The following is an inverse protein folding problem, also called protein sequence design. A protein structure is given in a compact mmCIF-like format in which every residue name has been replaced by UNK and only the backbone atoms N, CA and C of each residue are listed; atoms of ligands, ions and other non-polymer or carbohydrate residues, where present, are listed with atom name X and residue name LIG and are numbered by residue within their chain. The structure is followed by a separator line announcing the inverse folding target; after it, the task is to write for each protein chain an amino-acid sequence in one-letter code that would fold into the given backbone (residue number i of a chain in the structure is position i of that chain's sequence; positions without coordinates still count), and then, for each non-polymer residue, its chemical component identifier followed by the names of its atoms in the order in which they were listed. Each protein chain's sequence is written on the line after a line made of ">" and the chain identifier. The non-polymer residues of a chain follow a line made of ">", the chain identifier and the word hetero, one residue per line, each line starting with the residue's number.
data_IF_668050184389
#
_entry.id   IF_668050184389
#
_cell.length_a   1.000
_cell.length_b   1.000
_cell.length_c   1.000
_cell.angle_alpha   90.00
_cell.angle_beta   90.00
_cell.angle_gamma   90.00
#
_symmetry.space_group_name_H-M   'P 1'
#
loop_
_entity.id
_entity.type
_entity.pdbx_description
1 polymer ?
#
# COMPACT_ATOMS: atom_id res chain seq x y z
N UNK A 1 -8.60 13.37 -5.11
CA UNK A 1 -7.28 12.65 -5.41
C UNK A 1 -6.66 11.13 -6.31
N UNK A 2 -7.86 10.00 -5.90
CA UNK A 2 -7.53 9.13 -6.31
C UNK A 2 -8.38 8.63 -7.97
N UNK A 3 -9.08 9.75 -8.07
CA UNK A 3 -10.01 10.42 -9.18
C UNK A 3 -8.53 10.60 -10.10
N UNK A 4 -8.24 11.57 -9.50
CA UNK A 4 -7.29 12.53 -10.43
C UNK A 4 -6.09 11.68 -10.81
N UNK A 5 -5.70 10.45 -9.88
CA UNK A 5 -4.69 9.57 -10.30
C UNK A 5 -5.40 8.65 -11.20
N UNK A 6 -6.05 8.25 -11.30
CA UNK A 6 -7.27 6.86 -12.17
C UNK A 6 -7.13 8.10 -13.90
N UNK A 7 -7.22 9.40 -13.95
CA UNK A 7 -7.24 9.96 -14.82
C UNK A 7 -5.84 10.12 -15.55
N UNK A 8 -5.07 10.28 -14.81
CA UNK A 8 -3.52 10.73 -14.98
C UNK A 8 -2.81 9.48 -15.56
N UNK A 9 -3.94 8.11 -15.09
CA UNK A 9 -3.14 6.83 -15.17
C UNK A 9 -3.34 6.77 -16.77
N UNK A 10 -4.98 6.77 -16.76
CA UNK A 10 -5.74 6.64 -18.66
C UNK A 10 -4.91 7.52 -19.71
N UNK A 11 -3.97 8.53 -19.57
CA UNK A 11 -3.17 8.94 -20.54
C UNK A 11 -1.99 7.99 -20.71
N UNK A 12 -1.58 6.95 -20.33
CA UNK A 12 -0.75 6.19 -20.36
C UNK A 12 0.50 6.75 -20.64
N UNK A 13 0.99 8.28 -19.87
CA UNK A 13 2.03 8.62 -20.13
C UNK A 13 3.49 7.84 -19.82
N UNK A 14 4.31 7.93 -20.78
CA UNK A 14 5.42 7.21 -20.22
C UNK A 14 6.52 7.49 -19.73
N UNK A 15 6.66 6.52 -18.46
CA UNK A 15 7.47 7.09 -17.05
C UNK A 15 6.65 7.45 -15.63
N UNK A 16 5.37 7.89 -15.61
CA UNK A 16 4.31 8.38 -14.84
C UNK A 16 3.75 7.17 -14.35
N UNK A 17 4.39 5.95 -13.48
CA UNK A 17 4.42 5.01 -12.89
C UNK A 17 3.99 5.41 -11.22
N UNK A 18 3.51 4.73 -10.64
CA UNK A 18 3.29 4.74 -8.97
C UNK A 18 3.95 5.44 -8.73
N UNK A 19 5.63 5.51 -8.83
CA UNK A 19 7.04 6.70 -8.48
C UNK A 19 6.29 7.49 -7.71
N UNK A 20 5.33 8.52 -8.45
CA UNK A 20 4.66 9.52 -8.55
C UNK A 20 3.82 9.69 -7.06
N UNK A 21 3.16 8.64 -6.56
CA UNK A 21 2.86 8.19 -5.35
C UNK A 21 3.46 8.51 -3.78
N UNK A 22 5.00 8.45 -4.11
CA UNK A 22 5.92 8.96 -3.02
C UNK A 22 5.83 10.49 -3.35
N UNK A 23 5.86 11.17 -3.80
CA UNK A 23 6.11 12.37 -3.96
C UNK A 23 4.33 13.13 -3.49
N UNK A 24 3.39 12.24 -4.03
CA UNK A 24 1.86 12.67 -3.27
C UNK A 24 1.47 12.38 -1.98
N UNK A 25 2.61 11.23 -1.57
CA UNK A 25 2.88 11.25 0.10
C UNK A 25 2.76 12.25 0.72
N UNK A 26 4.02 12.87 0.57
CA UNK A 26 4.39 14.34 0.97
C UNK A 26 3.32 14.94 1.15
N UNK A 27 1.74 15.17 0.30
CA UNK A 27 1.37 16.47 0.04
C UNK A 27 0.23 15.87 0.83
N UNK A 28 -0.01 14.67 1.06
CA UNK A 28 -1.67 13.73 1.50
C UNK A 28 -1.31 12.60 2.39
N UNK A 29 -0.35 12.62 3.08
CA UNK A 29 0.11 11.49 4.13
C UNK A 29 -0.66 10.65 4.82
N UNK A 30 -2.07 11.00 4.94
CA UNK A 30 -3.03 9.82 5.30
C UNK A 30 -3.49 9.53 4.30
N UNK A 31 -3.57 9.57 3.28
CA UNK A 31 -4.70 9.26 2.41
C UNK A 31 -3.33 8.40 1.24
N UNK A 32 -2.04 8.71 0.91
CA UNK A 32 -1.44 7.86 0.25
C UNK A 32 0.10 7.78 1.17
N UNK A 33 0.29 6.60 0.80
CA UNK A 33 1.32 5.93 1.26
C UNK A 33 2.83 5.85 0.42
N UNK A 34 4.09 5.95 1.01
CA UNK A 34 5.19 5.59 0.17
C UNK A 34 5.05 3.95 -0.33
N UNK A 35 5.56 3.94 -1.64
CA UNK A 35 5.68 2.24 -1.69
C UNK A 35 6.78 2.25 -2.58
N UNK A 36 7.80 1.32 -2.33
CA UNK A 36 9.25 0.10 -2.88
C UNK A 36 9.05 -0.84 -2.61
N UNK A 37 9.91 -1.58 -3.02
CA UNK A 37 9.72 -3.16 -3.44
C UNK A 37 9.74 -3.50 -1.55
N UNK A 38 10.82 -3.12 -0.71
CA UNK A 38 10.47 -3.75 0.56
C UNK A 38 9.15 -3.87 1.35
N UNK A 39 8.54 -2.40 1.11
CA UNK A 39 6.96 -2.19 1.73
C UNK A 39 5.99 -3.00 0.74
N UNK A 40 6.35 -2.93 -0.26
CA UNK A 40 5.26 -4.17 -1.16
C UNK A 40 5.55 -6.08 -0.74
N UNK A 41 7.20 -6.40 0.02
CA UNK A 41 7.34 -7.25 0.27
C UNK A 41 6.81 -7.42 1.59
N UNK A 42 6.70 -6.40 2.54
CA UNK A 42 6.11 -6.57 3.42
C UNK A 42 4.91 -6.73 3.25
N UNK A 43 3.88 -5.67 2.88
CA UNK A 43 2.33 -6.18 2.35
C UNK A 43 1.99 -7.74 2.25
N UNK A 44 2.53 -7.99 1.15
CA UNK A 44 2.30 -9.16 0.77
C UNK A 44 2.78 -10.37 2.00
N UNK A 45 4.06 -10.18 2.68
CA UNK A 45 3.79 -11.16 3.67
C UNK A 45 2.91 -10.94 5.07
N UNK A 46 2.26 -10.03 5.33
CA UNK A 46 1.15 -9.65 6.16
C UNK A 46 0.13 -9.86 6.11
N UNK A 47 -0.27 -9.77 3.96
CA UNK A 47 -1.62 -10.02 4.17
C UNK A 47 -2.00 -11.45 3.34
N UNK A 48 -0.77 -11.97 2.83
CA UNK A 48 -0.84 -13.05 1.93
C UNK A 48 -1.11 -12.34 0.23
N UNK A 49 -1.43 -11.48 0.23
CA UNK A 49 -1.82 -10.70 -1.41
C UNK A 49 -0.24 -11.16 -1.91
N UNK A 50 -0.27 -10.80 -3.41
CA UNK A 50 0.70 -11.22 -4.51
C UNK A 50 0.75 -9.39 -5.21
N UNK A 51 0.76 -8.52 -4.50
CA UNK A 51 0.88 -7.09 -5.21
C UNK A 51 2.76 -6.91 -5.86
N UNK A 52 2.61 -6.28 -7.38
CA UNK A 52 3.66 -6.19 -7.72
C UNK A 52 4.02 -4.73 -7.90
N UNK A 53 5.11 -4.25 -7.69
CA UNK A 53 5.78 -3.10 -8.17
C UNK A 53 5.23 -2.91 -9.60
N UNK A 54 4.93 -0.99 -9.68
CA UNK A 54 5.14 -0.30 -11.38
C UNK A 54 3.72 -0.31 -11.58
N UNK A 55 2.69 -0.63 -11.12
CA UNK A 55 1.40 -0.81 -11.67
C UNK A 55 0.72 0.28 -10.85
N UNK A 56 -0.34 0.94 -11.50
CA UNK A 56 -1.13 1.75 -10.11
C UNK A 56 -2.13 0.90 -9.69
N UNK A 57 -2.90 -0.12 -10.36
CA UNK A 57 -4.18 -0.98 -9.98
C UNK A 57 -3.67 -1.52 -8.62
N UNK A 58 -2.02 -2.01 -8.72
CA UNK A 58 -1.55 -2.78 -8.17
C UNK A 58 -1.21 -1.71 -6.31
N UNK A 59 -1.31 -0.50 -7.20
CA UNK A 59 -0.43 0.35 -6.12
C UNK A 59 -2.01 0.63 -5.21
N UNK A 60 -3.07 0.76 -5.82
CA UNK A 60 -4.18 1.85 -5.45
C UNK A 60 -5.03 0.59 -4.66
N UNK A 61 -4.38 -1.20 -5.37
CA UNK A 61 -4.99 -1.85 -4.03
C UNK A 61 -4.49 -2.29 -2.76
N UNK A 62 -3.04 -1.95 -2.72
CA UNK A 62 -2.39 -2.14 -2.11
C UNK A 62 -2.38 -1.07 -1.05
N UNK A 63 -2.34 0.38 -1.59
CA UNK A 63 -3.28 1.65 -0.47
C UNK A 63 -4.36 1.12 0.21
N UNK A 64 -5.55 0.65 -0.70
CA UNK A 64 -7.00 0.45 -0.14
C UNK A 64 -6.81 -0.57 1.38
N UNK A 65 -6.12 -1.87 0.70
CA UNK A 65 -5.77 -2.70 1.57
C UNK A 65 -5.08 -2.22 3.16
N UNK A 66 -4.23 -1.25 2.75
CA UNK A 66 -2.95 -0.37 4.15
C UNK A 66 -4.26 0.53 4.97
N UNK A 67 -5.01 1.04 4.26
CA UNK A 67 -5.92 2.16 5.41
C UNK A 67 -6.54 1.24 5.86
N UNK A 68 -7.38 0.16 5.19
CA UNK A 68 -8.55 -1.13 6.15
C UNK A 68 -7.07 -1.55 7.13
N UNK A 69 -6.18 -1.31 7.51
CA UNK A 69 -5.27 -2.18 8.16
C UNK A 69 -4.84 -1.20 9.00
N UNK A 70 -4.49 0.13 8.57
CA UNK A 70 -3.99 1.37 9.66
C UNK A 70 -5.40 1.37 10.59
N UNK A 71 -7.00 1.66 9.87
CA UNK A 71 -8.25 2.06 10.56
C UNK A 71 -8.28 0.49 11.83
N UNK A 72 -8.32 -0.68 11.05
CA UNK A 72 -8.21 -1.76 12.19
C UNK A 72 -7.31 -1.70 13.42
N UNK A 73 -5.96 -0.90 13.52
CA UNK A 73 -5.21 -0.71 14.33
C UNK A 73 -5.11 0.73 14.84
N UNK A 74 -5.94 1.60 14.71
CA UNK A 74 -5.99 2.70 15.21
C UNK A 74 -5.30 3.43 16.39
N UNK A 75 -5.53 2.85 17.20
CA UNK A 75 -5.44 2.89 18.50
C UNK A 75 -3.73 2.63 18.48
N UNK A 76 -3.27 1.85 17.74
CA UNK A 76 -1.64 1.03 17.99
C UNK A 76 -0.93 2.08 16.63
N UNK A 77 -1.34 2.15 15.48
CA UNK A 77 -0.71 3.49 14.31
C UNK A 77 -1.49 4.83 14.00
N UNK A 78 -0.28 5.50 13.86
CA UNK A 78 -0.62 6.84 13.30
C UNK A 78 -1.04 6.68 12.09
N UNK A 79 -1.59 8.13 11.90
CA UNK A 79 -2.62 8.88 10.69
C UNK A 79 -2.01 9.06 9.69
N UNK A 80 -0.61 9.02 9.62
CA UNK A 80 0.58 9.23 8.97
C UNK A 80 0.79 7.78 8.30
N UNK A 81 0.67 7.55 6.98
CA UNK A 81 0.82 6.40 6.53
C UNK A 81 2.11 6.10 6.67
N UNK A 82 3.15 7.23 6.55
CA UNK A 82 4.40 6.95 6.48
C UNK A 82 4.81 5.96 7.58
N UNK A 83 4.18 5.32 8.64
CA UNK A 83 4.19 5.08 9.94
C UNK A 83 3.93 3.63 9.49
N UNK A 84 2.77 3.65 9.16
CA UNK A 84 2.52 1.57 8.47
C UNK A 84 3.21 1.01 7.65
N UNK A 85 3.93 2.55 6.45
CA UNK A 85 4.79 1.84 5.01
C UNK A 85 6.42 1.61 5.97
N UNK A 86 6.68 2.14 7.51
CA UNK A 86 7.66 1.94 8.52
C UNK A 86 7.78 0.42 8.31
N UNK A 87 6.60 0.34 8.75
CA UNK A 87 6.52 -1.47 9.56
C UNK A 87 6.57 -2.10 8.19
N UNK A 88 5.97 -1.88 7.24
CA UNK A 88 5.90 -2.87 6.54
C UNK A 88 6.97 -3.01 5.49
N UNK A 89 8.10 -1.86 5.77
CA UNK A 89 9.47 -1.62 5.21
C UNK A 89 10.69 -2.47 6.07
N UNK A 90 10.47 -2.05 7.44
CA UNK A 90 10.99 -3.14 8.57
C UNK A 90 10.35 -4.76 8.35
N UNK A 91 9.33 -5.26 8.02
CA UNK A 91 8.77 -6.52 7.54
C UNK A 91 9.39 -6.97 6.52
N UNK A 92 9.04 -6.02 5.37
CA UNK A 92 9.63 -6.63 4.14
C UNK A 92 11.88 -6.72 3.56
N UNK A 93 11.84 -6.00 4.92
CA UNK A 93 13.44 -6.21 4.73
C UNK A 93 13.84 -7.29 5.75
N UNK A 94 13.20 -8.24 6.82
CA UNK A 94 13.64 -9.18 7.24
C UNK A 94 13.78 -8.53 8.69
N UNK A 95 14.00 -7.52 8.68
CA UNK A 95 14.10 -6.79 10.24
C UNK A 95 12.32 -7.92 11.14
N UNK A 96 12.26 -7.66 11.09
CA UNK A 96 10.78 -7.68 11.63
C UNK A 96 9.66 -9.49 10.93
N UNK A 97 9.78 -10.25 11.98
CA UNK A 97 8.84 -11.17 11.43
C UNK A 97 7.11 -10.52 10.88
N UNK A 98 6.43 -10.86 9.57
CA UNK A 98 5.47 -11.23 9.99
C UNK A 98 4.40 -11.95 10.89
N UNK A 99 3.19 -11.55 11.13
CA UNK A 99 2.28 -11.72 12.11
C UNK A 99 1.83 -12.71 11.35
N UNK A 100 1.44 -14.16 12.34
CA UNK A 100 0.93 -15.43 11.55
C UNK A 100 -0.48 -15.19 10.81
N UNK A 101 -0.91 -15.34 9.42
CA UNK A 101 -1.69 -15.56 8.71
C UNK A 101 -2.86 -16.04 9.72
N UNK A 102 -4.49 -15.35 9.91
CA UNK A 102 -5.07 -15.50 10.31
C UNK A 102 -6.09 -16.24 8.94
N UNK A 103 -6.00 -17.90 8.75
CA UNK A 103 -6.68 -18.34 8.00
C UNK A 103 -8.55 -18.30 7.76
N UNK A 104 -8.47 -16.87 7.24
CA UNK A 104 -10.06 -16.60 7.30
C UNK A 104 -10.00 -15.24 6.68
N UNK A 105 -9.86 -14.60 5.37
CA UNK A 105 -10.60 -13.63 4.93
C UNK A 105 -10.75 -14.16 3.24
N UNK A 106 -11.95 -13.19 2.84
CA UNK A 106 -12.41 -13.73 1.60
C UNK A 106 -11.29 -12.95 0.81
N UNK A 107 -10.95 -13.87 -0.54
CA UNK A 107 -10.03 -12.62 -1.76
C UNK A 107 -11.00 -11.41 -1.84
N UNK A 108 -9.77 -10.20 -2.22
CA UNK A 108 -9.81 -9.18 -2.83
C UNK A 108 -11.04 -9.17 -4.09
N UNK A 109 -11.16 -9.92 -4.80
CA UNK A 109 -11.15 -10.57 -5.96
C UNK A 109 -13.15 -9.96 -5.74
N UNK A 110 -13.43 -9.35 -5.09
CA UNK A 110 -14.97 -10.18 -4.67
C UNK A 110 -15.53 -8.41 -4.57
N UNK A 111 -14.70 -7.13 -4.95
CA UNK A 111 -15.44 -5.97 -4.84
C UNK A 111 -14.68 -5.27 -5.50
N UNK A 112 -14.68 -5.15 -7.11
CA UNK A 112 -14.55 -4.97 -7.75
C UNK A 112 -15.78 -5.56 -9.10
#
# INVERSE_FOLDING_TARGET
>A
MIEAIRRIDAHQIKGLGPAVANLLYFVHPTIVMPFNTAIVKGYNAVTGSNVKLGKWDHYLSMRDGCLRLNDQHRQLLSNDMGALAGLLFDIGSGRHAAPPRTSAGPPISRLL
#
